data_IF_778164025354
#
_entry.id   IF_778164025354
#
_cell.length_a   1.000
_cell.length_b   1.000
_cell.length_c   1.000
_cell.angle_alpha   90.00
_cell.angle_beta   90.00
_cell.angle_gamma   90.00
#
_symmetry.space_group_name_H-M   'P 1'
#
loop_
_entity.id
_entity.type
_entity.pdbx_description
1 polymer ?
#
# COMPACT_ATOMS: atom_id res chain seq x y z
N UNK A 1 25.51 -16.20 56.43
CA UNK A 1 25.62 -16.52 55.08
C UNK A 1 24.55 -16.45 53.77
N UNK A 2 23.34 -16.86 54.38
CA UNK A 2 22.35 -16.76 53.56
C UNK A 2 21.65 -15.44 52.86
N UNK A 3 22.00 -14.08 53.77
CA UNK A 3 21.63 -12.63 53.73
C UNK A 3 22.73 -12.27 52.05
N UNK A 4 23.91 -12.91 52.30
CA UNK A 4 24.59 -12.07 51.29
C UNK A 4 24.43 -13.02 49.84
N UNK A 5 23.91 -14.29 49.93
CA UNK A 5 23.55 -14.27 48.51
C UNK A 5 22.47 -14.01 47.89
N UNK A 6 21.30 -13.53 48.95
CA UNK A 6 19.89 -12.88 48.43
C UNK A 6 20.38 -11.38 48.00
N UNK A 7 21.49 -10.74 48.42
CA UNK A 7 21.46 -9.23 48.28
C UNK A 7 22.88 -9.75 46.91
N UNK A 8 23.31 -10.45 46.71
CA UNK A 8 24.08 -10.31 44.92
C UNK A 8 23.39 -10.80 44.07
N UNK A 9 22.35 -11.90 44.60
CA UNK A 9 21.43 -12.09 43.43
C UNK A 9 20.02 -11.33 43.21
N UNK A 10 19.77 -10.17 44.21
CA UNK A 10 18.85 -9.30 43.76
C UNK A 10 19.97 -8.17 43.36
N UNK A 11 21.32 -7.33 43.20
CA UNK A 11 21.55 -6.74 42.51
C UNK A 11 22.80 -7.50 41.12
N UNK A 12 22.14 -8.37 40.85
CA UNK A 12 22.69 -9.56 39.45
C UNK A 12 21.60 -9.35 38.85
N UNK A 13 20.22 -9.44 39.62
CA UNK A 13 18.89 -9.29 38.98
C UNK A 13 17.86 -7.52 38.70
N UNK A 14 18.40 -6.92 39.04
CA UNK A 14 18.51 -5.32 38.93
C UNK A 14 19.57 -4.83 37.98
N UNK A 15 20.66 -5.36 38.01
CA UNK A 15 21.44 -4.90 36.86
C UNK A 15 20.85 -6.03 35.25
N UNK A 16 20.51 -6.97 35.63
CA UNK A 16 19.84 -8.00 34.05
C UNK A 16 18.48 -7.03 33.68
N UNK A 17 17.83 -6.46 34.91
CA UNK A 17 16.31 -5.93 34.22
C UNK A 17 16.84 -4.43 33.51
N UNK A 18 18.16 -3.59 34.35
CA UNK A 18 18.12 -2.50 34.00
C UNK A 18 18.62 -2.85 32.48
N UNK A 19 19.66 -3.44 32.31
CA UNK A 19 20.48 -3.72 30.56
C UNK A 19 18.90 -4.11 29.81
N UNK A 20 18.30 -5.09 30.05
CA UNK A 20 17.21 -5.55 29.08
C UNK A 20 16.34 -4.57 28.95
N UNK A 21 15.91 -3.83 30.36
CA UNK A 21 15.03 -2.68 29.73
C UNK A 21 15.46 -1.45 28.89
N UNK A 22 16.90 -1.28 28.87
CA UNK A 22 17.57 -0.36 28.04
C UNK A 22 17.06 -0.99 26.52
N UNK A 23 17.85 -1.91 26.53
CA UNK A 23 17.77 -2.58 25.23
C UNK A 23 16.21 -3.15 24.17
N UNK A 24 15.11 -3.03 25.13
CA UNK A 24 13.82 -2.95 25.09
C UNK A 24 12.99 -1.36 24.73
N UNK A 25 13.55 -0.71 25.39
CA UNK A 25 12.90 0.71 24.97
C UNK A 25 14.51 1.20 23.37
N UNK A 26 15.43 0.83 23.56
CA UNK A 26 16.04 1.13 22.30
C UNK A 26 15.27 0.41 20.97
N UNK A 27 14.75 -0.67 20.90
CA UNK A 27 14.35 -1.69 19.91
C UNK A 27 12.63 -1.04 20.04
N UNK A 28 12.06 -0.81 20.83
CA UNK A 28 10.40 -0.33 20.66
C UNK A 28 10.48 1.35 19.87
N UNK A 29 11.40 1.89 20.79
CA UNK A 29 11.93 3.47 20.16
C UNK A 29 11.87 3.68 18.36
N UNK A 30 13.02 2.87 18.33
CA UNK A 30 13.25 1.79 16.32
C UNK A 30 11.72 1.72 16.14
N UNK A 31 11.22 0.59 16.50
CA UNK A 31 9.93 0.49 16.02
C UNK A 31 8.69 1.50 16.22
N UNK A 32 8.68 2.29 17.12
CA UNK A 32 7.59 3.71 17.00
C UNK A 32 8.20 4.32 15.72
N UNK A 33 9.48 4.42 15.56
CA UNK A 33 10.04 5.88 14.85
C UNK A 33 9.69 4.91 13.17
N UNK A 34 9.30 3.90 13.22
CA UNK A 34 9.04 3.59 11.81
C UNK A 34 7.81 3.31 11.77
N UNK A 35 7.05 3.15 12.33
CA UNK A 35 5.82 3.35 12.14
C UNK A 35 5.52 4.51 12.07
N UNK A 36 5.58 5.46 13.24
CA UNK A 36 5.40 7.12 12.43
C UNK A 36 5.98 7.70 11.08
N UNK A 37 7.00 6.85 10.67
CA UNK A 37 7.16 7.09 8.83
C UNK A 37 6.57 6.31 7.97
N UNK A 38 5.67 5.13 8.43
CA UNK A 38 4.70 4.52 7.97
C UNK A 38 3.83 5.84 7.53
N UNK A 39 3.45 6.05 8.82
CA UNK A 39 2.42 6.35 8.94
C UNK A 39 1.99 8.01 8.03
N UNK A 40 2.91 8.89 8.31
CA UNK A 40 3.22 10.00 7.32
C UNK A 40 3.39 9.57 6.13
N UNK A 41 4.09 8.42 5.58
CA UNK A 41 4.12 8.13 4.20
C UNK A 41 2.29 7.98 4.06
N UNK A 42 1.95 6.99 4.52
CA UNK A 42 0.62 6.37 4.06
C UNK A 42 -0.28 7.56 3.64
N UNK A 43 -0.23 8.61 4.30
CA UNK A 43 -1.39 10.04 4.30
C UNK A 43 -0.66 10.90 3.22
N UNK A 44 0.34 10.88 2.73
CA UNK A 44 1.21 11.60 1.70
C UNK A 44 0.64 10.85 0.34
N UNK A 45 1.05 9.80 0.64
CA UNK A 45 0.76 9.04 -0.65
C UNK A 45 -1.13 8.53 -0.43
N UNK A 46 -1.55 8.05 -0.06
CA UNK A 46 -3.25 8.30 -0.40
C UNK A 46 -3.62 9.61 -0.92
N UNK A 47 -3.02 10.62 -0.27
CA UNK A 47 -3.44 12.11 -0.75
C UNK A 47 -2.74 12.18 -2.52
N UNK A 48 -2.31 12.06 -2.34
CA UNK A 48 -1.35 12.02 -3.91
C UNK A 48 -2.26 11.16 -4.81
N UNK A 49 -2.33 10.16 -4.51
CA UNK A 49 -2.92 8.81 -5.51
C UNK A 49 -4.59 9.00 -5.39
N UNK A 50 -4.81 9.86 -4.04
CA UNK A 50 -6.74 10.26 -4.87
C UNK A 50 -6.53 11.35 -5.58
N UNK A 51 -5.75 12.04 -5.92
CA UNK A 51 -5.83 13.18 -6.89
C UNK A 51 -5.70 12.43 -8.56
N UNK A 52 -5.36 11.41 -8.42
CA UNK A 52 -5.40 10.66 -10.11
C UNK A 52 -6.58 9.71 -10.14
N UNK A 53 -6.89 9.37 -8.56
CA UNK A 53 -8.12 8.60 -8.64
C UNK A 53 -9.43 9.34 -9.04
N UNK A 54 -9.57 10.68 -8.42
CA UNK A 54 -10.89 11.33 -8.78
C UNK A 54 -10.62 11.60 -10.60
N UNK A 55 -9.50 11.93 -11.13
CA UNK A 55 -9.29 11.61 -12.29
C UNK A 55 -9.94 10.83 -13.01
N UNK A 56 -9.34 9.56 -12.48
CA UNK A 56 -9.51 8.09 -13.54
C UNK A 56 -11.10 7.37 -13.56
N UNK A 57 -11.35 7.86 -12.08
CA UNK A 57 -12.85 7.00 -12.07
C UNK A 57 -14.13 7.25 -12.81
N UNK A 58 -14.20 8.36 -13.97
CA UNK A 58 -14.67 8.79 -14.43
C UNK A 58 -14.85 8.29 -15.85
N UNK A 59 -13.59 7.48 -16.31
CA UNK A 59 -13.44 6.54 -17.43
C UNK A 59 -14.10 5.13 -17.33
N UNK A 60 -14.39 5.29 -15.73
CA UNK A 60 -15.59 3.72 -15.70
C UNK A 60 -16.54 3.86 -16.01
N UNK A 61 -17.21 5.51 -16.31
CA UNK A 61 -18.95 5.83 -16.46
C UNK A 61 -19.28 6.74 -17.70
N UNK A 62 -20.04 6.14 -18.34
CA UNK A 62 -20.75 7.39 -19.46
C UNK A 62 -20.65 8.51 -19.63
N UNK A 63 -19.37 9.28 -20.24
CA UNK A 63 -19.35 10.77 -19.73
C UNK A 63 -20.70 11.19 -20.58
N UNK A 64 -21.03 11.92 -19.58
CA UNK A 64 -22.66 12.17 -20.38
C UNK A 64 -21.84 13.83 -21.33
N UNK A 65 -20.92 14.67 -20.94
CA UNK A 65 -20.61 15.04 -22.49
C UNK A 65 -19.94 14.40 -23.49
N UNK A 66 -20.08 13.51 -23.93
CA UNK A 66 -19.93 12.37 -25.01
C UNK A 66 -20.89 11.69 -25.32
N UNK A 67 -22.04 11.89 -24.24
CA UNK A 67 -23.34 10.93 -24.92
C UNK A 67 -24.42 12.26 -25.26
N UNK A 68 -24.00 13.83 -24.76
CA UNK A 68 -24.80 14.88 -24.57
C UNK A 68 -24.36 15.18 -26.52
N UNK A 69 -22.89 15.02 -26.64
CA UNK A 69 -22.53 15.25 -27.94
C UNK A 69 -23.02 14.15 -29.34
N UNK A 70 -22.55 13.00 -28.58
CA UNK A 70 -23.31 11.84 -29.64
C UNK A 70 -25.07 11.78 -30.01
N UNK A 71 -25.15 12.39 -29.28
CA UNK A 71 -27.15 12.89 -29.48
C UNK A 71 -28.01 14.16 -30.29
N UNK A 72 -26.35 14.94 -29.88
CA UNK A 72 -26.59 16.01 -30.95
C UNK A 72 -26.07 15.98 -32.13
N UNK A 73 -25.35 15.43 -32.60
CA UNK A 73 -24.77 14.61 -33.91
C UNK A 73 -25.84 13.90 -34.20
N UNK A 74 -26.33 12.88 -34.14
CA UNK A 74 -27.47 12.00 -34.19
C UNK A 74 -28.84 13.53 -34.92
N UNK A 75 -29.56 14.06 -33.71
CA UNK A 75 -30.13 15.14 -34.17
C UNK A 75 -29.88 16.17 -35.19
N UNK A 76 -28.47 16.79 -35.63
CA UNK A 76 -28.17 16.97 -36.99
C UNK A 76 -27.99 16.76 -37.83
N UNK A 77 -27.44 15.52 -37.80
CA UNK A 77 -28.09 14.11 -39.10
C UNK A 77 -29.65 14.14 -39.73
N UNK A 78 -29.93 13.43 -38.31
CA UNK A 78 -31.77 13.37 -38.57
C UNK A 78 -32.18 14.95 -39.72
N UNK A 79 -32.25 16.27 -38.65
CA UNK A 79 -32.25 17.38 -39.45
C UNK A 79 -31.84 17.77 -40.47
N UNK A 80 -30.79 17.37 -41.44
CA UNK A 80 -29.78 17.24 -42.37
C UNK A 80 -30.60 16.32 -43.45
N UNK A 81 -31.13 15.10 -43.15
CA UNK A 81 -31.78 14.11 -44.01
C UNK A 81 -33.33 14.85 -43.71
N UNK A 82 -34.01 15.02 -43.14
CA UNK A 82 -35.40 15.75 -43.58
C UNK A 82 -35.48 17.22 -44.43
N UNK A 83 -34.79 17.95 -44.05
CA UNK A 83 -34.29 19.37 -44.96
C UNK A 83 -33.69 18.40 -46.36
N UNK A 84 -32.99 17.81 -46.88
CA UNK A 84 -33.30 17.13 -48.05
C UNK A 84 -34.02 16.70 -48.47
N UNK A 85 -34.83 15.72 -47.91
CA UNK A 85 -36.09 15.27 -48.13
C UNK A 85 -37.49 16.42 -48.17
N UNK A 86 -37.66 17.16 -47.82
CA UNK A 86 -38.31 18.52 -47.81
C UNK A 86 -38.10 19.31 -49.22
N UNK A 87 -36.85 19.40 -49.44
CA UNK A 87 -35.95 20.32 -50.86
C UNK A 87 -36.33 19.07 -52.19
N UNK A 88 -36.14 17.89 -51.81
CA UNK A 88 -36.77 16.63 -52.93
C UNK A 88 -38.25 17.00 -53.02
N UNK A 89 -38.78 17.55 -53.67
CA UNK A 89 -40.21 17.46 -54.20
C UNK A 89 -41.15 16.47 -54.94
N UNK A 90 -40.43 15.71 -54.20
CA UNK A 90 -40.84 14.12 -54.59
C UNK A 90 -41.92 13.36 -53.97
N UNK A 91 -42.45 12.28 -54.63
CA UNK A 91 -43.73 11.59 -53.93
C UNK A 91 -43.29 10.03 -52.64
N UNK A 92 -43.33 10.62 -52.13
CA UNK A 92 -43.12 9.82 -50.53
C UNK A 92 -42.78 9.09 -50.81
N UNK A 93 -40.80 8.90 -50.47
CA UNK A 93 -39.61 7.66 -50.44
C UNK A 93 -40.25 6.82 -48.76
N UNK A 94 -40.59 5.77 -49.00
CA UNK A 94 -40.82 4.96 -47.90
C UNK A 94 -39.67 5.11 -46.69
N UNK A 95 -39.53 5.68 -45.77
CA UNK A 95 -39.16 5.57 -43.95
C UNK A 95 -38.45 4.43 -43.94
N UNK A 96 -37.22 4.45 -44.70
CA UNK A 96 -36.18 2.81 -44.39
C UNK A 96 -36.04 3.46 -42.52
N UNK A 97 -37.14 2.48 -41.61
CA UNK A 97 -36.69 2.39 -40.34
C UNK A 97 -35.45 1.75 -39.98
N UNK A 98 -34.36 2.35 -40.36
CA UNK A 98 -32.93 1.94 -39.64
C UNK A 98 -33.07 2.69 -38.18
N UNK A 99 -33.16 1.76 -37.27
CA UNK A 99 -32.87 1.53 -35.82
C UNK A 99 -31.91 2.89 -35.75
N UNK A 100 -32.31 3.64 -34.79
CA UNK A 100 -31.08 4.83 -34.27
C UNK A 100 -29.93 4.23 -33.76
N UNK A 101 -28.52 4.28 -34.16
CA UNK A 101 -27.83 4.02 -33.29
C UNK A 101 -27.94 4.76 -32.22
N UNK A 102 -27.90 4.02 -30.96
CA UNK A 102 -27.83 4.00 -29.48
C UNK A 102 -26.39 4.08 -28.95
N UNK A 103 -26.00 4.74 -28.52
CA UNK A 103 -25.08 5.48 -27.52
C UNK A 103 -24.12 3.94 -26.93
N UNK A 104 -23.48 3.10 -27.39
CA UNK A 104 -22.71 2.26 -26.66
C UNK A 104 -21.27 2.54 -26.10
N UNK A 105 -21.42 2.93 -24.93
CA UNK A 105 -20.02 3.08 -24.14
C UNK A 105 -18.77 1.70 -23.91
N UNK A 106 -17.94 2.34 -24.94
CA UNK A 106 -16.74 1.41 -25.01
C UNK A 106 -15.60 1.87 -23.84
N UNK A 107 -16.13 0.48 -22.53
CA UNK A 107 -15.16 0.76 -22.16
C UNK A 107 -13.54 0.30 -22.58
N UNK A 108 -12.78 1.37 -22.38
CA UNK A 108 -10.67 0.54 -22.44
C UNK A 108 -10.67 -0.24 -21.27
N UNK A 109 -10.18 -1.36 -21.67
CA UNK A 109 -9.63 -2.50 -20.78
C UNK A 109 -8.34 -2.07 -20.02
N UNK A 110 -8.07 -1.10 -20.58
CA UNK A 110 -6.59 -0.16 -19.75
C UNK A 110 -7.20 0.38 -18.47
N UNK A 111 -8.54 1.16 -18.46
CA UNK A 111 -9.25 1.92 -17.70
C UNK A 111 -9.48 1.38 -16.28
N UNK A 112 -9.70 -0.32 -16.71
CA UNK A 112 -10.50 -0.94 -15.68
C UNK A 112 -9.32 -1.36 -14.80
N UNK A 113 -8.14 -1.67 -15.60
CA UNK A 113 -6.96 -2.24 -14.63
C UNK A 113 -6.09 -1.42 -13.81
N UNK A 114 -5.98 -0.09 -14.82
CA UNK A 114 -5.41 1.20 -13.99
C UNK A 114 -5.76 1.82 -12.74
N UNK A 115 -7.39 1.35 -12.98
CA UNK A 115 -8.10 2.12 -11.82
C UNK A 115 -7.89 0.67 -10.68
N UNK A 116 -8.41 -0.81 -10.71
CA UNK A 116 -7.86 -1.95 -9.77
C UNK A 116 -6.84 -1.45 -9.31
N UNK A 117 -5.74 -1.50 -10.12
CA UNK A 117 -4.45 -1.28 -9.07
C UNK A 117 -4.13 -0.19 -8.20
N UNK A 118 -4.73 0.74 -8.98
CA UNK A 118 -4.53 2.33 -7.68
C UNK A 118 -5.76 2.24 -6.79
N UNK A 119 -6.74 1.69 -6.69
CA UNK A 119 -8.18 1.54 -5.44
C UNK A 119 -7.03 0.53 -4.59
N UNK A 120 -6.85 -1.30 -4.83
CA UNK A 120 -5.63 -1.60 -4.66
C UNK A 120 -4.76 -1.71 -3.42
N UNK A 121 -3.44 -0.17 -4.51
CA UNK A 121 -2.59 0.13 -3.92
C UNK A 121 -3.11 0.96 -2.76
N UNK A 122 -4.06 1.89 -2.86
CA UNK A 122 -4.70 2.36 -1.54
C UNK A 122 -5.08 1.65 -0.32
N UNK A 123 -5.88 0.73 -0.49
CA UNK A 123 -6.36 -0.31 0.40
C UNK A 123 -5.06 -0.60 0.87
N UNK A 124 -4.17 -1.15 0.41
CA UNK A 124 -3.04 -1.40 1.02
C UNK A 124 -2.02 -0.54 1.85
N UNK A 125 -1.89 0.92 1.38
CA UNK A 125 -1.40 1.89 1.83
C UNK A 125 -2.56 1.78 3.28
N UNK A 126 -3.62 2.49 3.58
CA UNK A 126 -4.35 2.35 4.65
C UNK A 126 -4.35 1.13 5.66
N UNK A 127 -4.22 0.15 4.82
CA UNK A 127 -3.83 -0.87 5.53
C UNK A 127 -2.50 -1.01 6.55
N UNK A 128 -1.60 -0.30 5.73
CA UNK A 128 -0.33 -0.32 6.53
C UNK A 128 -0.18 0.70 7.87
N UNK A 129 -1.30 1.56 7.19
CA UNK A 129 -1.42 2.62 8.40
C UNK A 129 -1.94 2.23 9.51
N UNK A 130 -3.21 1.31 9.46
CA UNK A 130 -3.72 0.83 10.33
C UNK A 130 -3.53 0.24 11.27
N UNK A 131 -2.44 -0.96 10.82
CA UNK A 131 -1.42 -1.98 11.35
C UNK A 131 -0.24 -1.00 11.63
N UNK A 132 0.48 -0.17 11.41
CA UNK A 132 1.38 0.65 11.96
C UNK A 132 0.50 1.41 13.51
N UNK A 133 -0.60 1.66 13.48
CA UNK A 133 -0.83 2.68 14.40
C UNK A 133 -1.51 1.40 15.90
N UNK A 134 -2.14 0.30 15.46
CA UNK A 134 -2.40 -0.93 16.32
C UNK A 134 -0.49 -1.27 16.89
N UNK A 135 0.34 -1.63 16.33
CA UNK A 135 1.88 -2.14 16.67
C UNK A 135 1.91 -1.03 17.76
N UNK A 136 1.98 0.54 17.42
CA UNK A 136 2.57 1.44 18.22
C UNK A 136 1.22 1.27 19.43
N UNK A 137 0.05 1.29 19.52
CA UNK A 137 -0.98 0.64 20.54
C UNK A 137 -0.07 -0.21 21.38
N UNK A 138 0.13 -1.60 21.30
CA UNK A 138 0.25 -2.57 21.75
C UNK A 138 1.67 -2.15 22.22
N UNK A 139 2.93 -1.27 21.42
CA UNK A 139 3.92 -1.29 21.81
C UNK A 139 3.73 -0.37 23.31
N UNK A 140 2.65 1.08 23.54
CA UNK A 140 2.94 1.29 24.36
C UNK A 140 1.87 1.06 25.72
N UNK A 141 1.32 0.19 25.25
CA UNK A 141 0.66 -0.78 26.44
C UNK A 141 1.63 -1.93 27.07
N UNK A 142 2.44 -2.13 26.30
CA UNK A 142 3.34 -3.01 26.68
C UNK A 142 4.33 -1.87 27.95
N UNK A 143 4.88 -1.20 27.30
CA UNK A 143 5.90 -0.53 28.00
C UNK A 143 5.25 0.11 29.19
N UNK A 144 4.09 0.73 29.34
CA UNK A 144 3.11 0.81 30.76
C UNK A 144 3.22 -0.23 31.63
N UNK A 145 2.72 -1.38 31.33
CA UNK A 145 3.27 -2.46 32.13
C UNK A 145 4.41 -2.51 33.25
N UNK A 146 5.61 -2.43 32.51
CA UNK A 146 7.25 -2.59 32.91
C UNK A 146 6.99 -1.44 33.74
N UNK A 147 6.52 -0.22 33.68
CA UNK A 147 6.75 1.12 34.47
C UNK A 147 5.87 1.03 36.31
N UNK A 148 4.93 -0.09 36.00
CA UNK A 148 4.03 -0.18 37.29
C UNK A 148 5.07 -1.15 38.14
N UNK A 149 6.01 -1.87 38.02
CA UNK A 149 6.88 -2.98 39.04
C UNK A 149 7.56 -2.04 39.42
N UNK A 150 8.25 -2.24 40.69
CA UNK A 150 9.37 -1.90 41.21
C UNK A 150 10.06 -2.87 41.82
N UNK A 151 9.67 -4.31 41.90
CA UNK A 151 10.52 -5.67 42.31
C UNK A 151 11.46 -5.86 41.26
N UNK A 152 12.85 -5.71 41.06
CA UNK A 152 13.58 -6.61 40.25
C UNK A 152 13.07 -7.89 39.34
N UNK A 153 12.69 -9.03 40.43
CA UNK A 153 12.80 -10.12 40.00
C UNK A 153 11.71 -10.59 39.17
N UNK A 154 10.40 -9.56 39.88
CA UNK A 154 9.13 -9.60 38.94
C UNK A 154 8.93 -9.14 37.91
N UNK A 155 9.35 -7.91 37.83
CA UNK A 155 9.73 -7.38 36.75
C UNK A 155 10.51 -8.31 35.18
N UNK A 156 11.35 -8.99 35.75
CA UNK A 156 11.84 -9.79 34.92
C UNK A 156 11.18 -11.18 34.27
N UNK A 157 10.51 -11.42 35.20
CA UNK A 157 9.43 -12.95 34.90
C UNK A 157 8.73 -12.13 34.22
N UNK A 158 7.76 -11.25 34.08
CA UNK A 158 6.45 -10.66 33.77
C UNK A 158 7.38 -10.03 31.96
N UNK A 159 8.32 -9.45 31.96
CA UNK A 159 8.73 -9.54 30.67
C UNK A 159 8.93 -10.55 29.93
N UNK A 160 9.88 -11.39 30.40
CA UNK A 160 10.10 -12.84 29.56
C UNK A 160 8.64 -13.34 29.32
N UNK A 161 7.74 -13.54 30.23
CA UNK A 161 6.23 -13.93 29.93
C UNK A 161 5.80 -12.99 28.85
N UNK A 162 5.85 -12.22 29.00
CA UNK A 162 5.12 -11.29 27.66
C UNK A 162 5.78 -10.79 26.37
N UNK A 163 7.23 -10.76 26.24
CA UNK A 163 8.20 -11.21 25.25
C UNK A 163 7.74 -12.43 24.60
N UNK A 164 7.87 -13.72 25.39
CA UNK A 164 7.54 -14.74 24.79
C UNK A 164 5.86 -15.04 24.08
N UNK A 165 5.36 -14.28 24.86
CA UNK A 165 3.93 -14.10 24.11
C UNK A 165 3.63 -13.46 23.05
N UNK A 166 4.55 -12.59 23.01
CA UNK A 166 4.74 -11.77 21.71
C UNK A 166 5.08 -12.37 20.84
N UNK A 167 6.18 -13.13 20.74
CA UNK A 167 6.37 -14.38 19.90
C UNK A 167 5.75 -15.00 19.80
N UNK A 168 4.95 -15.45 20.70
CA UNK A 168 4.25 -16.23 19.91
C UNK A 168 3.02 -16.26 19.03
N UNK A 169 2.30 -15.08 19.58
CA UNK A 169 1.54 -14.30 19.14
C UNK A 169 1.97 -13.52 17.16
N UNK A 170 3.31 -13.80 16.48
CA UNK A 170 3.86 -12.89 15.52
C UNK A 170 3.87 -11.97 15.48
N UNK A 171 4.24 -11.08 16.67
CA UNK A 171 3.84 -9.77 16.28
C UNK A 171 4.78 -8.81 16.09
N UNK A 172 6.48 -9.41 16.36
CA UNK A 172 7.39 -9.17 15.14
C UNK A 172 7.18 -9.61 14.00
N UNK A 173 6.46 -10.40 13.66
CA UNK A 173 6.44 -10.33 12.20
C UNK A 173 5.53 -9.61 11.47
N UNK A 174 4.35 -9.01 12.51
CA UNK A 174 3.47 -8.21 12.03
C UNK A 174 4.14 -6.57 11.58
N UNK A 175 4.85 -6.57 12.51
CA UNK A 175 5.24 -5.40 13.14
C UNK A 175 6.30 -5.11 11.44
N UNK A 176 7.41 -6.23 11.52
CA UNK A 176 7.99 -6.44 9.99
C UNK A 176 7.72 -6.59 8.66
N UNK A 177 6.02 -6.60 8.98
CA UNK A 177 5.18 -6.76 7.33
C UNK A 177 4.99 -5.33 6.95
N UNK A 178 4.63 -4.34 7.84
CA UNK A 178 4.00 -3.24 8.15
C UNK A 178 5.02 -2.24 6.60
N UNK A 179 5.92 -1.99 6.64
CA UNK A 179 7.11 -1.65 5.19
C UNK A 179 6.54 -2.19 4.18
N UNK A 180 6.64 -3.44 4.30
CA UNK A 180 6.41 -4.42 3.15
C UNK A 180 5.00 -4.37 2.14
N UNK A 181 3.86 -3.77 3.25
CA UNK A 181 2.46 -3.50 2.71
C UNK A 181 2.80 -2.26 1.73
N UNK A 182 3.51 -1.24 2.20
CA UNK A 182 3.98 0.02 2.14
C UNK A 182 4.84 0.28 0.58
N UNK A 183 5.68 -0.75 0.09
CA UNK A 183 6.26 -1.17 -0.73
C UNK A 183 5.15 -1.77 -1.83
N UNK A 184 4.44 -2.73 -1.71
CA UNK A 184 3.41 -3.66 -2.36
C UNK A 184 2.34 -2.14 -2.99
N UNK A 185 1.74 -1.29 -1.96
CA UNK A 185 1.10 -0.05 -2.95
C UNK A 185 1.83 0.44 -3.35
N UNK A 186 2.89 1.18 -3.11
CA UNK A 186 3.70 1.61 -4.27
C UNK A 186 4.15 1.31 -5.60
N UNK A 187 4.37 -0.02 -5.44
CA UNK A 187 4.74 -1.00 -6.96
C UNK A 187 3.27 -0.66 -7.33
N UNK A 188 2.37 -1.05 -6.99
CA UNK A 188 0.74 -1.60 -7.35
C UNK A 188 0.52 0.05 -8.27
N UNK A 189 0.84 0.81 -7.43
CA UNK A 189 0.48 2.38 -7.90
C UNK A 189 1.67 2.53 -9.30
N UNK A 190 2.98 2.61 -9.16
CA UNK A 190 3.82 2.46 -10.36
C UNK A 190 3.35 1.62 -11.30
N UNK A 191 2.54 0.53 -11.68
CA UNK A 191 2.05 -0.33 -12.71
C UNK A 191 1.37 0.28 -13.35
N UNK A 192 0.06 0.95 -12.28
CA UNK A 192 -0.87 1.49 -12.82
C UNK A 192 -0.74 3.01 -13.63
N UNK A 193 0.16 3.77 -12.98
CA UNK A 193 0.89 4.86 -13.53
C UNK A 193 1.58 4.65 -14.96
N UNK A 194 2.21 3.87 -14.86
CA UNK A 194 2.80 3.19 -16.07
C UNK A 194 1.82 2.72 -17.39
N UNK A 195 0.35 1.79 -16.91
CA UNK A 195 -0.05 1.48 -18.20
C UNK A 195 -1.28 2.90 -18.40
N UNK A 196 -1.40 3.51 -17.49
CA UNK A 196 -2.40 5.19 -18.07
C UNK A 196 -1.29 5.88 -18.76
N UNK A 197 -0.11 5.87 -18.39
CA UNK A 197 0.46 6.89 -19.29
C UNK A 197 0.70 6.47 -20.91
N UNK A 198 1.34 5.15 -21.08
CA UNK A 198 0.90 4.67 -22.30
C UNK A 198 -0.12 4.72 -23.09
N UNK A 199 -1.26 4.57 -22.12
CA UNK A 199 -2.33 4.52 -23.54
C UNK A 199 -2.56 5.84 -23.54
N UNK A 200 -2.08 7.48 -22.70
CA UNK A 200 -2.16 8.77 -23.12
C UNK A 200 -1.22 8.79 -24.33
N UNK A 201 0.10 8.67 -23.80
CA UNK A 201 1.18 9.07 -24.96
C UNK A 201 2.38 8.34 -24.78
N UNK A 202 2.78 7.26 -25.32
CA UNK A 202 4.10 6.56 -25.40
C UNK A 202 5.22 6.72 -24.96
N UNK A 203 5.35 8.29 -25.73
CA UNK A 203 7.03 8.43 -25.01
C UNK A 203 6.67 9.05 -23.86
N UNK A 204 5.44 9.53 -23.21
CA UNK A 204 5.47 10.27 -21.83
C UNK A 204 5.42 9.06 -20.97
N UNK A 205 4.77 8.04 -21.38
CA UNK A 205 4.49 6.60 -20.63
C UNK A 205 6.41 5.81 -20.49
N UNK A 206 7.16 6.00 -21.87
CA UNK A 206 8.17 5.25 -21.85
C UNK A 206 9.24 6.09 -20.89
N UNK A 207 9.09 7.14 -20.77
CA UNK A 207 10.16 8.31 -20.15
C UNK A 207 9.88 7.75 -18.27
N UNK A 208 8.59 7.41 -18.19
CA UNK A 208 8.40 7.25 -17.03
C UNK A 208 8.50 5.36 -16.20
N UNK A 209 8.31 4.78 -17.57
CA UNK A 209 8.59 3.35 -17.01
C UNK A 209 10.14 3.03 -16.75
N UNK A 210 11.11 3.80 -17.36
CA UNK A 210 12.19 3.55 -17.68
C UNK A 210 12.93 3.87 -15.57
N UNK A 211 12.66 4.60 -15.32
CA UNK A 211 13.09 5.36 -13.94
C UNK A 211 12.33 3.88 -12.79
N UNK A 212 11.53 3.68 -12.90
CA UNK A 212 10.67 2.70 -12.20
C UNK A 212 10.79 1.32 -12.57
N UNK A 213 11.47 1.01 -13.53
CA UNK A 213 11.79 -0.09 -14.04
C UNK A 213 13.50 -0.49 -13.61
N UNK A 214 14.41 0.36 -13.33
CA UNK A 214 15.73 0.92 -12.75
C UNK A 214 15.34 0.58 -11.10
N UNK A 215 14.99 1.53 -10.41
CA UNK A 215 14.16 1.48 -9.12
C UNK A 215 13.55 0.33 -9.11
N UNK A 216 12.84 -0.46 -9.73
CA UNK A 216 12.25 -1.71 -9.44
C UNK A 216 13.73 -2.82 -9.34
N UNK A 217 14.70 -3.03 -10.43
CA UNK A 217 15.64 -3.56 -10.23
C UNK A 217 16.50 -3.29 -9.30
N UNK A 218 16.78 -2.44 -8.87
CA UNK A 218 17.54 -2.15 -8.08
C UNK A 218 16.69 -2.29 -6.24
N UNK A 219 15.88 -2.61 -6.02
CA UNK A 219 14.81 -3.08 -5.36
C UNK A 219 14.86 -4.66 -5.01
N UNK A 220 14.71 -5.10 -6.43
CA UNK A 220 15.11 -6.71 -6.34
C UNK A 220 16.33 -7.07 -6.20
N UNK A 221 17.40 -6.64 -6.60
CA UNK A 221 18.78 -6.62 -6.03
C UNK A 221 19.27 -6.75 -4.94
N UNK A 222 18.59 -5.75 -3.79
CA UNK A 222 18.62 -5.05 -2.75
C UNK A 222 17.76 -6.52 -1.71
N UNK A 223 16.80 -6.86 -2.36
CA UNK A 223 16.18 -8.07 -1.93
C UNK A 223 16.65 -9.63 -1.94
N UNK A 224 17.49 -9.78 -2.87
CA UNK A 224 18.16 -10.95 -2.65
C UNK A 224 19.41 -10.82 -2.60
N UNK A 225 20.29 -9.84 -2.25
CA UNK A 225 21.58 -9.47 -1.68
C UNK A 225 21.74 -10.40 -0.70
N UNK A 226 21.54 -9.91 0.10
CA UNK A 226 21.18 -11.07 1.72
C UNK A 226 21.48 -12.13 1.32
N UNK A 227 20.45 -12.87 0.95
CA UNK A 227 20.58 -14.54 0.49
C UNK A 227 21.46 -14.68 0.17
N UNK A 228 22.38 -14.16 -0.97
CA UNK A 228 23.55 -14.37 -1.71
C UNK A 228 25.10 -14.40 -0.68
N UNK A 229 24.91 -13.13 -0.26
CA UNK A 229 26.03 -12.58 1.13
C UNK A 229 25.61 -12.61 2.55
N UNK A 230 25.41 -13.49 3.58
CA UNK A 230 24.80 -12.87 4.59
C UNK A 230 25.54 -11.71 5.27
N UNK A 231 26.93 -11.09 4.78
CA UNK A 231 27.01 -10.17 5.54
C UNK A 231 26.92 -9.01 5.02
N UNK A 232 26.06 -9.02 3.76
CA UNK A 232 25.43 -8.01 2.76
C UNK A 232 24.61 -6.77 4.14
N UNK A 233 25.04 -5.52 3.80
CA UNK A 233 24.45 -4.73 4.99
C UNK A 233 22.87 -4.03 4.47
N UNK A 234 22.34 -4.97 3.50
CA UNK A 234 20.93 -4.34 2.93
C UNK A 234 19.78 -5.26 3.35
N UNK A 235 19.82 -5.46 4.56
CA UNK A 235 18.18 -5.69 5.51
C UNK A 235 16.85 -5.45 4.78
N UNK A 236 16.64 -5.65 4.44
CA UNK A 236 14.80 -5.46 3.84
C UNK A 236 14.18 -6.11 4.55
N UNK A 237 12.70 -5.36 4.73
CA UNK A 237 11.54 -6.57 5.27
C UNK A 237 11.03 -7.77 4.87
N UNK A 238 11.59 -7.60 3.47
CA UNK A 238 10.76 -9.10 3.12
C UNK A 238 12.30 -10.28 3.42
N UNK A 239 13.65 -9.79 3.52
CA UNK A 239 14.70 -10.76 3.89
C UNK A 239 14.42 -10.94 5.28
N UNK A 240 14.04 -10.64 6.10
CA UNK A 240 13.75 -11.23 7.87
C UNK A 240 12.96 -12.72 7.26
N UNK A 241 12.19 -11.97 7.03
CA UNK A 241 10.92 -12.90 6.28
C UNK A 241 11.26 -14.06 5.62
N UNK A 242 11.46 -13.97 4.95
CA UNK A 242 12.89 -15.27 3.85
C UNK A 242 13.68 -15.75 4.24
N UNK A 243 14.58 -15.46 4.91
CA UNK A 243 15.01 -15.81 6.37
C UNK A 243 14.43 -16.79 7.21
N UNK A 244 13.53 -16.02 7.53
CA UNK A 244 12.56 -17.39 9.07
C UNK A 244 11.96 -18.04 8.12
N UNK A 245 11.21 -18.11 7.25
CA UNK A 245 11.09 -19.28 6.00
C UNK A 245 12.41 -20.24 5.78
N UNK A 246 13.23 -19.89 5.53
CA UNK A 246 13.89 -20.65 5.17
C UNK A 246 14.79 -21.84 6.92
N UNK A 247 14.53 -21.16 7.59
CA UNK A 247 15.31 -21.54 8.77
C UNK A 247 14.07 -22.90 9.30
N UNK A 248 12.64 -22.90 8.61
CA UNK A 248 11.80 -23.42 9.44
C UNK A 248 12.01 -24.36 8.63
N UNK A 249 12.64 -24.96 6.96
CA UNK A 249 12.53 -25.94 6.11
C UNK A 249 14.55 -26.63 6.47
#
# INVERSE_FOLDING_TARGET
MIGDFDDNANALWSLHVKEAMSHDEARIQTLKDDMDSVLIFAGLFSAALTSFLVDKIHNLQPDPAQQMVFYQQQNVALLAQISQQVSAIAPQVPISSTPLPTYVFDLNPSDVRVNAFWFMSLVFSISAALLATLVQQWVRDYMHVFQRYSNPLKSARLRQYLYEGAEGWYMPVVAESIPGLVHVSLFLFFVGLGDSLLDVNTTVGAATIIPIAVCGLLYVFSMFAPVIKPQAPFRNPFSGLIWYLKQKV
#
